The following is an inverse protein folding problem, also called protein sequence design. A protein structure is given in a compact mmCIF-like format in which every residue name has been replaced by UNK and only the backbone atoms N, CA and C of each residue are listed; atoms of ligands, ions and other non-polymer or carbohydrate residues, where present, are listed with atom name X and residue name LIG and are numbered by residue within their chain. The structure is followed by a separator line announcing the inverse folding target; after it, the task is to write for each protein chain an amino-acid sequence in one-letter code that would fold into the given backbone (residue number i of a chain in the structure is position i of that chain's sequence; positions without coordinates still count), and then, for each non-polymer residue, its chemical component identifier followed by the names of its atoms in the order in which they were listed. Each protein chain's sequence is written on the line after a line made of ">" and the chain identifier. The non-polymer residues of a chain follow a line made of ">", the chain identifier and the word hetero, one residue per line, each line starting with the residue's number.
data_IF_816088787695
#
_entry.id   IF_816088787695
#
_cell.length_a   1.000
_cell.length_b   1.000
_cell.length_c   1.000
_cell.angle_alpha   90.00
_cell.angle_beta   90.00
_cell.angle_gamma   90.00
#
_symmetry.space_group_name_H-M   'P 1'
#
loop_
_entity.id
_entity.type
_entity.pdbx_description
1 polymer ?
#
# COMPACT_ATOMS: atom_id res chain seq x y z
N UNK A 1 -2.29 -14.60 32.84
CA UNK A 1 -2.71 -14.90 32.00
C UNK A 1 -1.93 -14.30 31.24
N UNK A 2 -1.37 -15.26 29.59
CA UNK A 2 -0.47 -15.05 28.62
C UNK A 2 -1.55 -13.91 27.71
N UNK A 3 -1.05 -12.49 27.37
CA UNK A 3 -2.04 -11.68 26.67
C UNK A 3 -1.89 -12.30 25.33
N UNK A 4 -3.12 -12.40 24.47
CA UNK A 4 -3.37 -12.88 23.35
C UNK A 4 -3.18 -11.54 22.24
N UNK A 5 -2.26 -11.92 21.25
CA UNK A 5 -1.86 -11.07 20.22
C UNK A 5 -2.94 -11.10 19.41
N UNK A 6 -4.18 -10.75 18.91
CA UNK A 6 -5.16 -10.73 18.27
C UNK A 6 -4.70 -9.89 16.73
N UNK A 7 -3.75 -8.93 16.67
CA UNK A 7 -2.97 -8.17 15.59
C UNK A 7 -2.26 -9.44 15.10
N UNK A 8 -1.75 -10.19 15.76
CA UNK A 8 -0.87 -11.08 14.67
C UNK A 8 -1.73 -12.26 14.22
N UNK A 9 -2.80 -12.81 15.18
CA UNK A 9 -3.63 -13.68 14.76
C UNK A 9 -4.41 -12.90 13.61
N UNK A 10 -4.96 -12.22 13.11
CA UNK A 10 -5.60 -11.27 11.94
C UNK A 10 -4.68 -11.56 10.74
N UNK A 11 -3.27 -11.71 10.70
CA UNK A 11 -2.89 -11.50 9.51
C UNK A 11 -3.08 -13.20 9.36
N UNK A 12 -3.17 -12.49 7.17
CA UNK A 12 -3.70 -13.56 6.39
C UNK A 12 -2.51 -13.57 5.87
N UNK A 13 -2.13 -15.01 4.96
CA UNK A 13 -0.78 -15.16 4.52
C UNK A 13 -0.60 -14.51 3.48
N UNK A 14 -1.59 -13.81 3.11
CA UNK A 14 -1.29 -12.61 1.89
C UNK A 14 -0.67 -11.21 2.79
N UNK A 15 -1.45 -10.86 3.84
CA UNK A 15 -0.86 -10.07 4.51
C UNK A 15 0.55 -10.46 4.82
N UNK A 16 1.25 -11.80 5.45
CA UNK A 16 2.73 -11.63 5.80
C UNK A 16 3.53 -11.94 4.41
N UNK A 17 3.26 -11.86 2.91
CA UNK A 17 3.61 -11.78 2.08
C UNK A 17 4.10 -10.29 1.44
N UNK A 18 2.47 -9.71 1.59
CA UNK A 18 2.76 -8.10 1.27
C UNK A 18 4.03 -7.29 2.40
N UNK A 19 3.88 -7.91 3.75
CA UNK A 19 4.79 -7.36 4.99
C UNK A 19 6.17 -7.99 4.91
N UNK A 20 6.41 -8.85 4.60
CA UNK A 20 7.90 -9.61 4.00
C UNK A 20 8.16 -9.84 2.60
N UNK A 21 8.25 -11.01 2.30
CA UNK A 21 8.22 -11.64 0.97
C UNK A 21 7.60 -13.07 0.94
N UNK A 22 7.09 -13.24 -0.65
CA UNK A 22 6.41 -14.54 -0.65
C UNK A 22 7.77 -16.27 -0.61
N UNK A 23 8.57 -15.64 -0.74
CA UNK A 23 9.58 -16.93 -0.45
C UNK A 23 9.68 -17.29 1.24
N UNK A 24 9.99 -16.10 1.80
CA UNK A 24 9.88 -16.31 3.30
C UNK A 24 8.38 -16.78 3.99
N UNK A 25 7.75 -16.54 3.49
CA UNK A 25 6.13 -17.23 3.68
C UNK A 25 6.15 -18.73 3.61
N UNK A 26 6.39 -19.23 1.83
CA UNK A 26 6.24 -20.31 1.74
C UNK A 26 7.21 -21.21 2.25
N UNK A 27 8.52 -20.65 2.59
CA UNK A 27 9.47 -21.42 3.26
C UNK A 27 9.11 -21.54 4.85
N UNK A 28 8.73 -20.57 5.36
CA UNK A 28 8.52 -20.96 6.93
C UNK A 28 6.91 -21.83 7.04
N UNK A 29 5.97 -21.87 6.23
CA UNK A 29 4.94 -22.48 6.01
C UNK A 29 5.34 -23.91 5.87
N UNK A 30 6.48 -24.11 5.16
CA UNK A 30 7.03 -25.55 4.92
C UNK A 30 7.54 -26.19 6.33
N UNK A 31 8.43 -25.28 6.60
CA UNK A 31 9.41 -25.58 8.09
C UNK A 31 8.33 -25.70 8.78
N UNK A 32 7.21 -25.51 9.10
CA UNK A 32 6.20 -25.67 10.36
C UNK A 32 5.78 -27.05 9.76
N UNK A 33 5.27 -27.20 8.67
CA UNK A 33 4.77 -29.04 7.95
C UNK A 33 5.59 -29.93 8.37
N UNK A 34 7.03 -29.29 8.07
CA UNK A 34 8.20 -30.41 8.15
C UNK A 34 8.27 -30.77 9.98
N UNK A 35 7.61 -30.21 11.11
CA UNK A 35 7.50 -30.52 12.24
C UNK A 35 8.89 -29.13 12.64
N UNK A 36 9.44 -28.74 12.20
CA UNK A 36 10.34 -27.09 12.61
C UNK A 36 9.98 -26.01 13.45
N UNK A 37 9.38 -26.28 14.25
CA UNK A 37 8.46 -25.29 14.73
C UNK A 37 9.25 -25.06 16.30
N UNK A 38 9.39 -23.15 15.95
CA UNK A 38 10.03 -23.19 17.32
C UNK A 38 9.90 -22.98 18.38
N UNK A 39 10.63 -23.00 19.51
CA UNK A 39 9.73 -23.10 20.65
C UNK A 39 9.24 -21.60 21.14
N UNK A 40 8.04 -21.79 21.56
CA UNK A 40 7.48 -19.92 21.58
C UNK A 40 7.03 -20.00 23.17
N UNK A 41 7.56 -18.65 23.54
CA UNK A 41 7.01 -18.48 24.41
C UNK A 41 6.63 -16.84 24.25
N UNK A 42 5.66 -16.49 25.55
CA UNK A 42 4.40 -15.14 24.82
C UNK A 42 4.14 -14.80 26.31
N UNK A 43 4.79 -13.99 26.94
CA UNK A 43 4.91 -13.21 28.01
C UNK A 43 4.82 -11.14 28.07
N UNK A 44 3.12 -10.92 28.99
CA UNK A 44 2.95 -9.65 28.86
C UNK A 44 2.55 -9.04 27.17
N UNK A 45 2.53 -10.13 25.89
CA UNK A 45 2.19 -9.44 24.43
C UNK A 45 3.96 -9.39 24.00
N UNK A 46 4.95 -9.39 25.03
CA UNK A 46 6.51 -9.66 24.08
C UNK A 46 5.91 -11.18 23.67
N UNK A 47 6.57 -11.44 22.62
CA UNK A 47 6.63 -12.96 21.93
C UNK A 47 8.18 -13.37 21.47
N UNK A 48 9.00 -14.25 22.05
CA UNK A 48 10.12 -15.06 22.01
C UNK A 48 9.84 -16.53 21.10
N UNK A 49 10.72 -16.35 20.39
CA UNK A 49 10.65 -17.74 19.51
C UNK A 49 12.04 -18.02 19.59
N UNK A 50 12.68 -19.39 19.96
CA UNK A 50 13.63 -19.92 19.68
C UNK A 50 13.82 -21.15 18.38
N UNK A 51 14.83 -21.48 18.03
CA UNK A 51 14.48 -22.13 16.49
C UNK A 51 15.57 -22.88 17.07
N UNK A 52 15.61 -24.41 16.50
CA UNK A 52 16.54 -25.17 16.33
C UNK A 52 17.63 -25.08 15.65
N UNK A 53 18.07 -23.95 15.20
CA UNK A 53 19.57 -23.79 14.07
C UNK A 53 20.20 -22.65 15.80
N UNK A 54 19.60 -22.54 16.90
CA UNK A 54 20.12 -21.73 17.59
C UNK A 54 19.66 -20.19 17.46
N UNK A 55 19.04 -19.67 16.57
CA UNK A 55 18.88 -18.20 16.33
C UNK A 55 17.49 -17.95 17.63
N UNK A 56 17.63 -16.47 17.75
CA UNK A 56 16.09 -16.15 18.61
C UNK A 56 15.70 -15.40 18.23
N UNK A 57 14.10 -15.10 17.39
CA UNK A 57 13.41 -13.89 17.44
C UNK A 57 12.56 -13.40 18.54
N UNK A 58 12.68 -12.39 18.50
CA UNK A 58 11.66 -11.04 19.61
C UNK A 58 11.10 -10.30 19.22
N UNK A 59 9.57 -9.94 19.37
CA UNK A 59 8.61 -9.09 18.64
C UNK A 59 7.85 -8.16 20.23
N UNK A 60 8.36 -7.04 20.44
CA UNK A 60 7.62 -6.33 21.94
C UNK A 60 6.73 -6.42 21.20
N UNK A 61 5.73 -6.26 22.86
CA UNK A 61 4.80 -6.31 22.97
C UNK A 61 3.81 -4.88 22.03
N UNK A 62 3.50 -4.76 21.11
CA UNK A 62 2.03 -4.07 20.41
C UNK A 62 3.08 -3.91 19.09
N UNK A 63 3.99 -4.05 18.89
CA UNK A 63 4.65 -3.71 17.77
C UNK A 63 4.42 -4.61 16.35
N UNK A 64 4.76 -4.27 15.48
CA UNK A 64 4.30 -4.96 14.07
C UNK A 64 5.19 -5.61 13.55
N UNK A 65 5.27 -6.93 13.05
CA UNK A 65 6.47 -7.92 11.93
C UNK A 65 7.84 -6.88 11.80
N UNK A 66 7.26 -5.71 11.60
CA UNK A 66 8.93 -4.98 11.02
C UNK A 66 9.42 -4.78 12.30
N UNK A 67 9.65 -4.78 13.51
CA UNK A 67 9.94 -4.10 14.40
C UNK A 67 10.22 -5.40 15.33
N UNK A 68 10.10 -6.57 15.06
CA UNK A 68 10.91 -7.84 15.56
C UNK A 68 12.16 -7.64 15.28
N UNK A 69 12.72 -8.28 15.87
CA UNK A 69 14.26 -8.45 16.14
C UNK A 69 14.86 -9.98 16.12
N UNK A 70 15.82 -10.30 15.55
CA UNK A 70 16.59 -11.98 15.11
C UNK A 70 17.87 -11.67 15.40
N UNK A 71 18.26 -12.65 15.84
CA UNK A 71 19.71 -13.14 15.88
C UNK A 71 20.38 -13.61 15.06
N UNK A 72 19.92 -13.76 13.52
CA UNK A 72 20.28 -14.35 11.94
C UNK A 72 21.00 -13.52 11.54
N UNK A 73 21.60 -13.47 10.59
CA UNK A 73 22.40 -12.45 10.06
C UNK A 73 21.72 -11.61 8.84
N UNK A 74 20.76 -11.96 8.71
CA UNK A 74 19.63 -11.20 7.68
C UNK A 74 19.19 -9.97 8.01
N UNK A 75 19.46 -9.13 7.00
CA UNK A 75 19.36 -7.62 7.58
C UNK A 75 17.72 -7.49 6.91
N UNK A 76 16.99 -7.12 8.32
CA UNK A 76 16.12 -6.44 8.39
C UNK A 76 14.83 -7.92 7.92
N UNK A 77 13.82 -8.27 7.52
CA UNK A 77 12.90 -9.29 7.60
C UNK A 77 13.30 -10.66 7.18
N UNK A 78 13.43 -11.59 7.72
CA UNK A 78 13.77 -13.13 7.51
C UNK A 78 13.00 -13.87 7.57
N UNK A 79 13.31 -14.92 7.28
CA UNK A 79 12.08 -16.40 7.28
C UNK A 79 12.11 -16.96 8.83
N UNK A 80 12.99 -16.24 9.80
CA UNK A 80 12.94 -16.96 10.85
C UNK A 80 11.43 -15.91 11.73
N UNK A 81 11.52 -14.75 11.36
CA UNK A 81 10.16 -13.32 12.11
C UNK A 81 9.04 -14.02 11.46
N UNK A 82 9.08 -14.94 10.29
CA UNK A 82 7.69 -14.50 9.19
C UNK A 82 7.18 -16.17 10.23
N UNK A 83 7.86 -17.03 10.39
CA UNK A 83 7.61 -18.46 11.47
C UNK A 83 7.12 -18.44 12.66
N UNK A 84 8.10 -17.46 13.10
CA UNK A 84 7.25 -16.65 14.47
C UNK A 84 6.18 -16.52 14.73
N UNK A 85 5.53 -15.44 13.79
CA UNK A 85 3.96 -15.47 13.37
C UNK A 85 3.18 -16.71 12.91
N UNK A 86 3.35 -17.48 12.17
CA UNK A 86 3.21 -18.28 12.04
C UNK A 86 3.07 -19.39 13.06
N UNK A 87 3.98 -19.82 13.81
CA UNK A 87 3.45 -20.83 14.46
C UNK A 87 2.94 -20.57 15.90
N UNK A 88 3.04 -18.83 16.13
CA UNK A 88 2.04 -18.60 16.80
C UNK A 88 0.87 -18.56 16.77
N UNK A 89 0.02 -18.00 15.15
CA UNK A 89 -1.18 -18.64 14.58
C UNK A 89 -1.51 -19.63 14.86
N UNK A 90 -0.73 -20.94 14.57
CA UNK A 90 -0.83 -22.71 14.69
C UNK A 90 -1.11 -22.93 16.22
N UNK A 91 -0.14 -22.45 17.21
CA UNK A 91 -0.77 -22.36 18.71
C UNK A 91 -1.99 -21.82 19.44
N UNK A 92 -1.69 -20.66 18.71
CA UNK A 92 -4.02 -20.02 19.07
C UNK A 92 -4.79 -20.99 18.86
N UNK A 93 -4.44 -21.64 17.49
CA UNK A 93 -5.60 -22.62 16.80
C UNK A 93 -5.49 -23.86 17.48
N UNK A 94 -4.95 -24.14 17.55
CA UNK A 94 -4.69 -25.71 18.20
C UNK A 94 -5.46 -25.50 19.85
N UNK A 95 -5.05 -24.56 20.73
CA UNK A 95 -5.46 -23.83 22.26
C UNK A 95 -7.09 -24.12 21.82
N UNK A 96 -7.66 -23.15 21.06
CA UNK A 96 -9.17 -23.21 20.77
C UNK A 96 -9.60 -24.11 20.39
N UNK A 97 -8.92 -25.33 19.64
CA UNK A 97 -9.59 -26.76 19.24
C UNK A 97 -9.39 -27.53 20.55
N UNK A 98 -8.03 -27.30 21.32
CA UNK A 98 -8.43 -27.97 22.71
C UNK A 98 -9.50 -28.29 23.99
N UNK A 99 -10.23 -26.42 23.68
CA UNK A 99 -10.84 -25.84 24.47
C UNK A 99 -12.17 -25.97 24.45
N UNK A 100 -12.78 -26.92 22.99
CA UNK A 100 -14.03 -27.02 22.44
C UNK A 100 -14.02 -28.44 21.72
N UNK A 101 -14.63 -29.17 22.96
CA UNK A 101 -15.21 -30.70 22.69
C UNK A 101 -16.14 -30.43 22.06
N UNK A 102 -16.35 -31.70 21.10
CA UNK A 102 -17.67 -31.37 20.12
C UNK A 102 -19.27 -30.94 20.39
N UNK A 103 -19.72 -30.06 20.66
CA UNK A 103 -20.82 -29.58 20.27
C UNK A 103 -21.43 -29.32 18.97
N UNK A 104 -21.82 -30.08 17.71
CA UNK A 104 -22.09 -29.29 16.53
C UNK A 104 -22.62 -28.11 16.70
N UNK A 105 -22.05 -26.84 16.36
CA UNK A 105 -22.57 -25.78 15.68
C UNK A 105 -21.21 -25.52 15.38
N UNK A 106 -21.43 -25.05 13.88
CA UNK A 106 -21.07 -24.83 12.86
C UNK A 106 -20.98 -23.20 13.28
N UNK A 107 -19.42 -23.06 13.90
CA UNK A 107 -19.52 -21.72 13.97
C UNK A 107 -18.43 -21.09 12.50
N UNK A 108 -19.65 -20.55 11.63
CA UNK A 108 -19.40 -19.51 10.98
C UNK A 108 -19.29 -18.41 11.74
N UNK A 109 -17.89 -18.35 11.57
CA UNK A 109 -17.27 -17.27 12.29
C UNK A 109 -18.04 -15.61 11.48
N UNK A 110 -19.09 -15.22 12.49
CA UNK A 110 -19.11 -14.19 11.99
C UNK A 110 -18.76 -13.26 11.11
N UNK A 111 -18.08 -13.35 9.84
CA UNK A 111 -17.35 -12.60 9.62
C UNK A 111 -17.07 -11.18 9.58
N UNK A 112 -16.36 -10.68 10.48
CA UNK A 112 -17.21 -9.36 10.80
C UNK A 112 -16.06 -8.11 10.06
N UNK A 113 -17.11 -7.82 9.15
CA UNK A 113 -16.98 -6.80 8.46
C UNK A 113 -16.23 -5.38 8.69
N UNK A 114 -14.98 -5.37 8.52
CA UNK A 114 -14.33 -3.92 9.82
C UNK A 114 -13.43 -3.17 8.59
N UNK A 115 -13.57 -1.83 9.23
CA UNK A 115 -13.23 -0.58 8.22
C UNK A 115 -12.07 -0.24 9.20
N UNK A 116 -11.22 0.67 8.30
CA UNK A 116 -9.40 1.21 9.07
C UNK A 116 -10.19 2.15 9.41
N UNK A 117 -11.10 3.06 9.75
CA UNK A 117 -12.02 4.06 10.58
C UNK A 117 -11.66 3.93 11.90
N UNK A 118 -11.56 2.37 12.40
CA UNK A 118 -11.52 2.13 13.72
C UNK A 118 -10.08 3.32 14.25
N UNK A 119 -8.87 3.02 13.48
CA UNK A 119 -7.75 4.04 14.03
C UNK A 119 -7.76 5.35 13.98
N UNK A 120 -8.99 5.77 13.95
CA UNK A 120 -8.90 7.20 14.39
C UNK A 120 -8.53 7.99 15.16
N UNK A 121 -8.66 7.45 16.51
CA UNK A 121 -8.56 7.50 17.91
C UNK A 121 -6.93 7.36 17.95
N UNK A 122 -6.46 5.97 17.11
CA UNK A 122 -4.68 5.74 17.26
C UNK A 122 -4.26 6.65 16.51
N UNK A 123 -4.54 7.88 15.78
CA UNK A 123 -3.94 8.92 14.76
C UNK A 123 -3.59 10.15 16.20
N UNK A 124 -4.27 10.02 16.71
CA UNK A 124 -4.22 10.93 18.19
C UNK A 124 -2.57 10.93 18.77
N UNK A 125 -2.30 9.62 18.98
CA UNK A 125 -0.70 9.29 19.48
C UNK A 125 -0.10 9.49 18.43
N UNK A 126 -0.11 9.51 16.90
CA UNK A 126 0.94 9.34 16.02
C UNK A 126 1.74 11.02 16.12
N UNK A 127 3.19 11.07 15.63
CA UNK A 127 4.13 12.51 16.04
C UNK A 127 3.33 13.71 15.19
N UNK A 128 3.32 14.58 16.09
CA UNK A 128 2.47 15.86 15.64
C UNK A 128 3.30 16.22 13.83
N UNK A 129 4.37 16.28 13.37
CA UNK A 129 5.04 16.36 12.35
C UNK A 129 4.70 15.38 10.95
N UNK A 130 3.84 14.67 11.42
CA UNK A 130 3.52 13.19 10.55
C UNK A 130 2.06 13.74 9.94
N UNK A 131 0.85 14.14 11.04
CA UNK A 131 -0.05 14.44 11.45
C UNK A 131 -0.08 15.93 10.36
N UNK A 132 0.43 16.89 10.42
CA UNK A 132 0.63 18.30 9.98
C UNK A 132 0.78 17.80 8.87
N UNK A 133 1.59 16.75 7.90
CA UNK A 133 2.03 16.36 6.80
C UNK A 133 0.45 15.79 6.13
N UNK A 134 -0.09 14.69 7.11
CA UNK A 134 -1.12 13.97 6.33
C UNK A 134 -2.39 15.26 6.11
N UNK A 135 -2.70 16.44 7.23
CA UNK A 135 -3.25 17.70 7.35
C UNK A 135 -3.11 18.36 6.08
N UNK A 136 -1.49 18.73 6.37
CA UNK A 136 -1.20 19.45 4.29
C UNK A 136 -2.17 18.86 3.31
N UNK A 137 -1.77 17.42 3.31
CA UNK A 137 -2.52 16.65 2.13
C UNK A 137 -4.00 16.56 1.86
N UNK A 138 -4.70 16.61 3.08
CA UNK A 138 -5.61 16.59 3.15
C UNK A 138 -6.81 18.32 2.82
N UNK A 139 -5.76 19.30 3.32
CA UNK A 139 -6.58 20.77 2.84
C UNK A 139 -6.19 20.78 1.29
N UNK A 140 -5.35 19.92 0.12
CA UNK A 140 -5.43 19.86 -0.78
C UNK A 140 -5.99 19.59 -1.88
N UNK A 141 -7.41 19.26 -1.37
CA UNK A 141 -8.50 18.64 -1.59
C UNK A 141 -8.24 16.96 -1.94
N UNK A 142 -7.60 16.59 -1.11
CA UNK A 142 -6.98 14.72 -2.29
C UNK A 142 -7.78 14.10 -2.29
N UNK A 143 -8.21 13.89 -3.65
CA UNK A 143 -9.40 12.60 -4.02
C UNK A 143 -8.87 11.44 -3.72
N UNK A 144 -9.35 10.48 -2.74
CA UNK A 144 -9.13 9.26 -2.47
C UNK A 144 -9.90 8.25 -2.96
N UNK A 145 -9.79 6.91 -3.81
CA UNK A 145 -10.57 6.02 -3.71
C UNK A 145 -10.31 5.25 -2.45
N UNK A 146 -11.51 4.81 -1.97
CA UNK A 146 -11.57 3.66 -1.20
C UNK A 146 -11.85 2.32 -1.54
N UNK A 147 -11.41 1.33 -1.16
CA UNK A 147 -11.93 -0.15 -1.54
C UNK A 147 -12.29 -0.92 -0.12
N UNK A 148 -13.92 -0.66 0.14
CA UNK A 148 -13.96 -1.39 1.38
C UNK A 148 -13.39 -3.13 1.54
N UNK A 149 -13.49 -3.34 2.74
CA UNK A 149 -13.14 -4.81 3.25
C UNK A 149 -14.45 -5.79 2.64
N UNK A 150 -13.91 -6.77 1.64
CA UNK A 150 -15.09 -7.90 1.31
C UNK A 150 -14.50 -9.74 1.63
N UNK A 151 -15.63 -10.32 1.78
CA UNK A 151 -14.79 -11.37 2.09
C UNK A 151 -14.46 -12.16 1.40
N UNK A 152 -14.57 -11.86 -0.13
CA UNK A 152 -13.52 -11.81 -1.62
C UNK A 152 -12.06 -11.27 -1.37
N UNK A 153 -11.88 -10.22 -0.55
CA UNK A 153 -10.60 -9.39 -0.64
C UNK A 153 -10.87 -8.81 0.61
N UNK A 154 -10.31 -9.24 1.37
CA UNK A 154 -10.51 -8.61 2.78
C UNK A 154 -9.19 -7.65 2.95
N UNK A 155 -8.47 -6.70 2.39
CA UNK A 155 -7.75 -5.66 2.58
C UNK A 155 -8.14 -4.54 1.91
N UNK A 156 -8.82 -3.93 2.83
CA UNK A 156 -9.31 -2.26 2.87
C UNK A 156 -7.92 -1.55 1.89
N UNK A 157 -8.42 -0.80 1.38
CA UNK A 157 -7.40 -0.25 0.45
C UNK A 157 -7.62 1.60 0.15
N UNK A 158 -6.90 2.01 0.38
CA UNK A 158 -6.95 3.61 -0.31
C UNK A 158 -5.93 3.65 -1.54
N UNK A 159 -6.58 4.00 -2.38
CA UNK A 159 -6.16 4.77 -4.03
C UNK A 159 -5.98 5.97 -3.73
N UNK A 160 -4.63 6.75 -3.14
CA UNK A 160 -4.15 8.37 -3.13
C UNK A 160 -3.61 8.63 -4.22
N UNK A 161 -3.56 9.69 -5.03
CA UNK A 161 -3.22 10.13 -5.79
C UNK A 161 -1.80 9.27 -7.25
N UNK A 162 -0.60 9.68 -5.96
CA UNK A 162 0.86 8.76 -6.16
C UNK A 162 0.53 7.90 -5.32
N UNK A 163 0.37 7.56 -4.03
CA UNK A 163 0.15 5.39 -3.76
C UNK A 163 -0.67 5.58 -3.01
N UNK A 164 -0.81 3.87 -2.86
CA UNK A 164 -1.92 3.17 -2.38
C UNK A 164 -1.68 2.71 -1.08
N UNK A 165 -2.03 2.60 -0.13
CA UNK A 165 -2.20 2.02 1.20
C UNK A 165 -3.40 0.91 1.58
N UNK A 166 -2.57 0.12 1.92
CA UNK A 166 -3.48 -1.38 2.45
C UNK A 166 -3.38 -1.41 3.63
N UNK A 167 -4.63 -2.11 4.29
CA UNK A 167 -4.99 -2.43 5.54
C UNK A 167 -4.64 -4.05 5.92
N UNK A 168 -4.03 -4.62 6.74
CA UNK A 168 -3.99 -6.18 6.86
C UNK A 168 -4.40 -6.79 8.23
N UNK A 169 -4.62 -5.44 9.40
CA UNK A 169 -5.30 -6.41 10.52
C UNK A 169 -5.90 -5.10 11.41
N UNK A 170 -7.52 -5.56 12.02
CA UNK A 170 -8.32 -4.77 12.55
C UNK A 170 -7.89 -4.13 13.78
N UNK A 171 -6.91 -4.64 14.49
CA UNK A 171 -6.66 -4.35 15.66
C UNK A 171 -4.59 -3.68 15.82
N UNK A 172 -4.20 -3.22 15.16
CA UNK A 172 -3.30 -2.54 14.84
C UNK A 172 -2.47 -1.98 13.49
N UNK A 173 -2.65 -0.89 13.64
CA UNK A 173 -2.12 0.31 12.34
C UNK A 173 -0.85 -0.13 11.70
N UNK A 174 -0.28 -0.75 12.73
CA UNK A 174 1.71 -0.99 12.41
C UNK A 174 1.42 -1.98 11.06
N UNK A 175 0.31 -2.88 11.18
CA UNK A 175 0.46 -3.36 9.45
C UNK A 175 -0.17 -2.74 8.58
N UNK A 176 -0.33 -1.42 8.62
CA UNK A 176 -0.52 -0.69 7.45
C UNK A 176 0.19 -0.59 6.56
N UNK A 177 0.36 -1.08 5.12
CA UNK A 177 1.41 -0.53 4.24
C UNK A 177 1.05 0.65 3.20
N UNK A 178 1.87 1.30 3.08
CA UNK A 178 1.88 2.52 1.64
C UNK A 178 3.04 2.12 0.91
N UNK A 179 2.75 2.30 -0.24
CA UNK A 179 4.11 1.86 -1.36
C UNK A 179 4.73 3.19 -1.58
N UNK A 180 4.32 3.88 -0.66
CA UNK A 180 5.79 5.31 -0.55
C UNK A 180 6.99 4.86 -0.12
N UNK A 181 7.76 5.56 -0.60
CA UNK A 181 9.55 5.42 0.25
C UNK A 181 9.68 5.41 1.39
N UNK A 182 8.75 5.55 2.70
CA UNK A 182 8.64 5.32 3.99
C UNK A 182 8.23 4.27 4.26
N UNK A 183 9.09 3.05 4.78
CA UNK A 183 9.15 1.77 5.68
C UNK A 183 8.22 1.87 6.56
N UNK A 184 7.72 2.72 7.20
CA UNK A 184 6.85 2.94 8.75
C UNK A 184 5.62 3.52 8.20
N UNK A 185 4.63 3.71 9.55
CA UNK A 185 3.70 4.64 9.28
C UNK A 185 3.64 6.50 8.85
N UNK A 186 3.13 6.70 7.86
CA UNK A 186 3.35 7.57 7.23
C UNK A 186 2.19 8.72 7.07
N UNK A 187 2.66 10.01 6.64
CA UNK A 187 1.20 10.65 6.46
C UNK A 187 0.40 10.39 5.54
N UNK A 188 0.60 9.33 4.45
CA UNK A 188 -0.90 8.59 3.61
C UNK A 188 -1.47 7.67 4.35
N UNK A 189 -0.44 7.08 5.19
CA UNK A 189 -1.65 6.67 6.17
C UNK A 189 -2.37 7.24 6.81
N UNK A 190 -1.97 7.91 7.66
CA UNK A 190 -2.82 8.63 8.28
C UNK A 190 -4.21 9.16 7.43
N UNK A 191 -3.48 10.13 6.52
CA UNK A 191 -4.84 10.55 5.10
C UNK A 191 -5.77 9.38 4.87
N UNK A 192 -5.16 8.26 4.79
CA UNK A 192 -6.07 7.02 4.68
C UNK A 192 -7.09 6.83 5.54
N UNK A 193 -6.64 6.79 6.98
CA UNK A 193 -7.61 6.59 7.82
C UNK A 193 -8.40 7.19 8.05
N UNK A 194 -8.19 8.77 7.67
CA UNK A 194 -8.89 10.11 8.08
C UNK A 194 -10.04 9.89 6.69
N UNK A 195 -9.87 9.31 5.70
CA UNK A 195 -11.19 9.11 4.35
C UNK A 195 -11.78 8.11 4.82
N UNK A 196 -10.93 6.73 5.16
CA UNK A 196 -12.43 5.63 5.65
C UNK A 196 -13.03 6.57 6.93
N UNK A 197 -12.75 7.34 7.88
CA UNK A 197 -13.23 7.80 8.96
C UNK A 197 -14.24 8.74 8.63
N UNK A 198 -14.26 9.40 7.51
CA UNK A 198 -15.18 10.22 6.49
C UNK A 198 -15.93 9.30 5.71
N UNK A 199 -15.91 8.28 5.52
CA UNK A 199 -16.94 7.52 4.55
C UNK A 199 -18.04 7.09 5.03
N UNK A 200 -18.88 7.12 4.50
CA UNK A 200 -20.46 6.11 5.15
C UNK A 200 -20.04 4.64 5.81
N UNK A 201 -20.82 4.62 6.55
CA UNK A 201 -20.56 3.17 7.22
C UNK A 201 -21.13 2.07 6.93
N UNK A 202 -21.81 2.22 5.84
CA UNK A 202 -22.43 0.58 5.30
C UNK A 202 -22.86 1.07 3.74
N UNK A 203 -22.81 0.40 3.20
CA UNK A 203 -23.55 -0.14 1.37
C UNK A 203 -22.47 0.71 0.38
N UNK A 204 -21.15 0.65 0.79
CA UNK A 204 -20.15 0.71 -0.29
C UNK A 204 -19.16 -0.37 -0.57
N UNK A 205 -18.63 -0.86 -1.87
CA UNK A 205 -17.59 -1.46 -2.74
C UNK A 205 -16.27 -0.88 -2.70
N UNK A 206 -16.46 0.50 -3.27
CA UNK A 206 -15.69 1.13 -3.99
C UNK A 206 -16.55 2.60 -3.81
N UNK A 207 -15.28 3.61 -3.23
CA UNK A 207 -15.91 5.14 -3.04
C UNK A 207 -15.21 6.31 -3.40
N UNK A 208 -15.15 7.14 -4.08
CA UNK A 208 -14.32 9.02 -3.68
C UNK A 208 -14.92 9.33 -2.75
N UNK A 209 -13.58 9.47 -1.90
CA UNK A 209 -13.55 11.05 -0.52
C UNK A 209 -12.60 11.71 -0.57
N UNK A 210 -13.12 12.58 -1.04
CA UNK A 210 -12.00 13.85 -0.93
C UNK A 210 -12.34 14.42 0.65
N UNK A 211 -10.98 14.02 1.38
CA UNK A 211 -10.47 14.39 2.83
C UNK A 211 -10.49 15.49 3.32
N UNK A 212 -11.33 15.92 4.08
CA UNK A 212 -11.52 16.98 4.97
C UNK A 212 -10.85 17.03 5.74
N UNK A 213 -9.53 18.01 6.07
CA UNK A 213 -8.85 18.35 7.47
C UNK A 213 -9.41 18.70 8.55
N UNK A 214 -9.31 18.19 9.78
CA UNK A 214 -9.82 18.82 11.04
C UNK A 214 -9.37 20.31 11.19
N UNK A 215 -8.42 20.57 10.94
CA UNK A 215 -8.35 21.93 11.30
C UNK A 215 -8.49 22.79 9.52
N UNK A 216 -9.05 23.87 9.54
CA UNK A 216 -9.69 24.66 8.48
C UNK A 216 -8.51 25.88 8.21
N UNK A 217 -7.72 25.61 9.08
CA UNK A 217 -6.69 26.55 8.56
C UNK A 217 -5.32 26.15 8.37
N UNK A 218 -5.53 24.86 7.39
CA UNK A 218 -4.29 24.72 6.54
C UNK A 218 -3.66 25.00 5.28
N UNK A 219 -2.66 25.82 5.24
CA UNK A 219 -2.63 26.31 3.89
C UNK A 219 -2.58 25.59 2.80
N UNK A 220 -3.63 26.03 1.54
CA UNK A 220 -3.36 24.67 0.84
C UNK A 220 -1.85 24.87 0.41
N UNK A 221 -1.58 23.40 0.22
CA UNK A 221 -0.47 23.31 -0.13
C UNK A 221 -0.32 21.94 -2.00
N UNK A 222 0.46 22.86 -2.34
CA UNK A 222 0.50 22.46 -3.74
C UNK A 222 1.82 21.38 -4.13
N UNK A 223 1.40 20.19 -4.35
CA UNK A 223 2.36 19.44 -4.28
C UNK A 223 3.33 19.48 -6.06
N UNK A 224 2.92 20.47 -7.06
CA UNK A 224 3.83 20.81 -7.69
C UNK A 224 4.24 22.14 -7.79
N UNK A 225 3.95 22.77 -6.63
CA UNK A 225 4.48 24.07 -6.69
C UNK A 225 6.55 24.56 -6.36
N UNK A 226 7.45 22.91 -5.35
CA UNK A 226 8.74 22.98 -5.66
C UNK A 226 9.11 23.31 -7.16
N UNK A 227 10.02 23.72 -7.14
CA UNK A 227 11.09 23.31 -8.58
C UNK A 227 11.75 22.25 -8.86
N UNK A 228 11.82 21.53 -7.63
CA UNK A 228 12.00 20.18 -8.63
C UNK A 228 10.85 19.62 -9.39
N UNK A 229 9.48 19.72 -8.18
CA UNK A 229 8.17 19.22 -8.83
C UNK A 229 8.31 20.00 -10.30
N UNK A 230 7.85 21.12 -10.96
CA UNK A 230 8.07 22.05 -11.69
C UNK A 230 8.75 21.13 -12.88
N UNK A 231 10.17 21.48 -12.38
CA UNK A 231 10.92 20.56 -14.04
C UNK A 231 10.84 19.25 -14.08
N UNK A 232 10.79 18.55 -12.78
CA UNK A 232 10.18 16.93 -13.02
C UNK A 232 8.44 16.83 -14.26
N UNK A 233 7.65 17.88 -13.75
CA UNK A 233 6.38 18.22 -14.45
C UNK A 233 7.15 18.88 -16.09
N UNK A 234 7.74 19.57 -16.49
CA UNK A 234 8.38 19.90 -17.62
C UNK A 234 8.84 18.57 -18.32
N UNK A 235 9.91 17.80 -17.69
CA UNK A 235 10.85 16.79 -18.27
C UNK A 235 9.82 15.78 -18.37
N UNK A 236 8.39 15.32 -18.03
CA UNK A 236 7.61 13.84 -18.16
C UNK A 236 6.62 14.53 -19.57
N UNK A 237 6.27 16.19 -19.03
CA UNK A 237 5.23 16.55 -20.71
C UNK A 237 6.15 16.70 -21.81
N UNK A 238 7.65 17.49 -21.81
CA UNK A 238 8.51 16.73 -22.84
C UNK A 238 8.86 15.89 -23.41
N UNK A 239 9.13 14.57 -22.35
CA UNK A 239 9.06 13.41 -23.19
C UNK A 239 8.00 12.56 -23.63
N UNK A 240 6.79 12.97 -22.85
CA UNK A 240 5.61 12.51 -24.08
C UNK A 240 5.10 13.17 -25.10
N UNK A 241 5.14 14.54 -25.56
CA UNK A 241 5.60 15.13 -26.57
C UNK A 241 6.43 14.89 -27.58
N UNK A 242 7.54 14.66 -27.31
CA UNK A 242 8.61 13.72 -27.84
C UNK A 242 8.25 12.51 -28.53
N UNK A 243 7.99 11.49 -27.68
CA UNK A 243 7.15 10.71 -28.40
C UNK A 243 6.42 10.62 -29.27
N UNK A 244 5.46 11.28 -28.74
CA UNK A 244 4.18 11.41 -29.78
C UNK A 244 5.18 11.92 -31.37
N UNK A 245 5.52 13.05 -31.16
CA UNK A 245 5.86 13.77 -32.35
C UNK A 245 6.76 12.96 -33.29
N UNK A 246 7.90 11.85 -33.10
CA UNK A 246 9.49 11.63 -33.50
C UNK A 246 8.33 9.95 -33.65
N UNK A 247 7.79 9.46 -32.26
CA UNK A 247 7.48 8.19 -32.26
C UNK A 247 8.20 7.12 -31.48
N UNK A 248 7.96 6.26 -31.13
CA UNK A 248 8.94 5.34 -29.98
C UNK A 248 9.70 4.50 -30.81
N UNK A 249 9.58 4.42 -32.65
CA UNK A 249 11.10 3.47 -33.04
C UNK A 249 11.96 4.46 -33.10
N UNK A 250 12.54 5.65 -32.81
CA UNK A 250 13.76 6.20 -33.04
C UNK A 250 14.15 6.13 -32.24
N UNK A 251 15.48 6.44 -32.30
CA UNK A 251 16.88 5.80 -31.60
C UNK A 251 16.83 6.46 -30.13
N UNK A 252 17.03 6.19 -28.87
CA UNK A 252 16.60 6.38 -27.60
C UNK A 252 17.38 7.76 -27.13
N UNK A 253 18.83 8.18 -27.66
CA UNK A 253 19.73 8.84 -27.42
C UNK A 253 19.43 10.39 -27.38
N UNK A 254 18.64 11.03 -27.89
CA UNK A 254 17.75 12.01 -27.54
C UNK A 254 16.94 12.34 -26.51
N UNK A 255 16.13 11.18 -25.86
CA UNK A 255 15.60 11.33 -24.59
C UNK A 255 16.58 10.78 -23.18
N UNK A 256 17.39 10.05 -23.27
CA UNK A 256 19.08 9.31 -23.04
C UNK A 256 18.34 10.55 -21.68
N UNK A 257 19.39 11.78 -21.22
CA UNK A 257 19.02 12.72 -20.65
C UNK A 257 18.00 13.38 -19.93
N UNK A 258 16.96 13.54 -20.15
CA UNK A 258 15.68 13.71 -20.16
C UNK A 258 14.89 12.70 -19.52
N UNK A 259 15.38 11.64 -19.17
CA UNK A 259 14.73 10.38 -19.05
C UNK A 259 16.14 10.01 -17.58
N UNK A 260 16.75 10.42 -17.42
CA UNK A 260 18.21 10.28 -16.39
C UNK A 260 17.59 11.71 -15.38
N UNK A 261 17.21 13.09 -15.99
CA UNK A 261 16.71 14.21 -15.12
C UNK A 261 16.13 13.97 -14.59
N UNK A 262 14.76 13.68 -15.18
CA UNK A 262 13.33 13.16 -14.53
C UNK A 262 13.10 12.31 -13.53
N UNK A 263 14.32 10.99 -13.66
CA UNK A 263 14.20 10.04 -12.86
C UNK A 263 14.91 10.57 -11.22
N UNK A 264 15.89 11.06 -11.78
CA UNK A 264 16.66 11.55 -10.17
C UNK A 264 15.90 12.49 -9.20
N UNK A 265 15.28 13.65 -10.26
CA UNK A 265 13.41 14.66 -9.83
C UNK A 265 12.98 13.69 -9.12
N UNK A 266 12.63 12.62 -9.43
CA UNK A 266 11.43 11.70 -8.82
C UNK A 266 11.96 11.03 -7.78
N UNK A 267 12.99 10.57 -7.33
CA UNK A 267 14.16 10.23 -6.50
C UNK A 267 14.21 11.27 -5.53
N UNK A 268 14.28 12.63 -5.87
CA UNK A 268 14.63 13.14 -4.75
C UNK A 268 13.29 13.87 -3.98
N UNK A 269 11.99 13.80 -4.87
CA UNK A 269 10.88 13.77 -4.19
C UNK A 269 10.12 12.87 -3.73
N UNK A 270 11.24 11.74 -3.71
CA UNK A 270 10.44 10.20 -2.77
C UNK A 270 9.40 9.94 -3.85
N UNK A 271 8.86 10.34 -5.06
CA UNK A 271 7.70 10.13 -5.85
C UNK A 271 7.62 8.68 -6.18
N UNK A 272 8.03 7.40 -5.85
CA UNK A 272 8.21 6.21 -6.04
C UNK A 272 7.44 5.52 -7.32
N UNK A 273 6.25 5.69 -7.20
CA UNK A 273 4.79 5.15 -8.51
C UNK A 273 5.49 6.21 -9.56
N UNK A 274 6.10 7.14 -9.70
CA UNK A 274 6.69 8.21 -10.86
C UNK A 274 7.77 7.92 -11.21
N UNK A 275 8.69 7.25 -10.14
CA UNK A 275 10.07 6.68 -10.74
C UNK A 275 10.52 5.36 -10.93
N UNK A 276 8.92 4.43 -10.83
CA UNK A 276 8.68 3.30 -11.34
C UNK A 276 8.25 3.50 -12.50
N UNK A 277 7.03 4.03 -12.53
CA UNK A 277 6.78 4.30 -13.84
C UNK A 277 7.46 4.70 -14.97
N UNK A 278 8.51 6.14 -14.98
CA UNK A 278 9.29 6.28 -15.58
C UNK A 278 10.73 5.12 -16.22
N UNK A 279 10.96 4.52 -15.19
CA UNK A 279 11.72 3.26 -15.44
C UNK A 279 11.14 2.41 -16.00
N UNK A 280 9.99 1.61 -15.90
CA UNK A 280 9.29 1.02 -16.97
C UNK A 280 9.39 1.21 -18.18
N UNK A 281 8.66 3.02 -18.49
CA UNK A 281 8.46 3.30 -19.81
C UNK A 281 10.07 3.03 -20.56
N UNK A 282 10.94 3.50 -20.19
CA UNK A 282 11.95 3.84 -20.56
C UNK A 282 12.63 2.54 -20.65
N UNK A 283 12.47 1.27 -20.34
CA UNK A 283 12.83 -0.57 -20.02
C UNK A 283 12.31 -0.35 -21.48
N UNK A 284 11.05 -0.32 -21.82
CA UNK A 284 10.30 -0.49 -22.70
C UNK A 284 11.10 -0.13 -24.02
N UNK A 285 10.94 0.98 -24.15
CA UNK A 285 11.67 1.80 -25.24
C UNK A 285 13.45 1.17 -26.11
N UNK A 286 13.68 1.12 -24.44
CA UNK A 286 14.81 -0.16 -24.95
C UNK A 286 15.03 -1.40 -25.24
N UNK A 287 13.70 -2.08 -24.68
CA UNK A 287 13.80 -3.39 -25.43
C UNK A 287 13.19 -3.19 -27.18
N UNK A 288 12.30 -2.20 -27.25
CA UNK A 288 11.74 -2.14 -28.51
C UNK A 288 13.58 -1.87 -29.21
N UNK A 289 14.00 -0.60 -29.19
CA UNK A 289 15.00 -0.28 -29.84
C UNK A 289 16.10 -1.56 -30.12
N UNK A 290 15.97 -2.34 -29.15
CA UNK A 290 16.98 -3.72 -29.18
C UNK A 290 16.11 -4.41 -30.01
N UNK A 291 14.83 -4.39 -30.65
CA UNK A 291 14.15 -5.56 -31.17
C UNK A 291 14.21 -6.83 -30.05
N UNK A 292 14.19 -6.54 -28.76
CA UNK A 292 13.90 -7.88 -28.52
C UNK A 292 12.72 -8.29 -28.19
N UNK A 293 12.65 -9.64 -28.20
CA UNK A 293 11.17 -10.72 -27.77
C UNK A 293 10.15 -10.01 -26.68
N UNK A 294 10.88 -9.31 -25.29
CA UNK A 294 9.94 -8.35 -24.52
C UNK A 294 9.29 -7.20 -24.94
N UNK A 295 9.42 -6.88 -26.55
CA UNK A 295 9.02 -6.12 -27.18
C UNK A 295 8.09 -5.84 -27.49
N UNK A 296 6.73 -4.86 -26.75
CA UNK A 296 5.29 -4.89 -27.03
C UNK A 296 4.93 -3.57 -27.10
N UNK A 297 4.83 -3.20 -28.70
CA UNK A 297 3.84 -1.86 -28.72
C UNK A 297 3.14 -0.87 -27.92
N UNK A 298 2.35 -2.08 -27.75
CA UNK A 298 0.86 -1.48 -26.62
C UNK A 298 1.08 -1.66 -25.49
N UNK A 299 2.31 -2.63 -24.87
CA UNK A 299 2.76 -1.89 -23.73
C UNK A 299 3.19 -0.77 -23.11
N UNK A 300 4.01 -0.27 -24.19
CA UNK A 300 4.88 0.89 -24.50
C UNK A 300 3.91 1.99 -24.19
N UNK A 301 3.01 2.05 -25.02
CA UNK A 301 1.56 2.96 -25.03
C UNK A 301 0.73 3.09 -24.04
N UNK A 302 0.67 2.04 -23.37
CA UNK A 302 -0.01 1.64 -22.39
C UNK A 302 0.42 2.51 -21.00
N UNK A 303 1.79 2.41 -20.96
CA UNK A 303 3.18 2.71 -19.66
C UNK A 303 2.92 4.89 -19.77
N UNK A 304 2.96 5.25 -21.32
CA UNK A 304 2.88 6.27 -21.29
C UNK A 304 1.66 6.70 -21.50
N UNK A 305 0.22 6.41 -21.82
CA UNK A 305 -0.74 6.99 -21.41
C UNK A 305 -1.03 6.61 -19.84
N UNK A 306 -0.85 5.70 -18.87
CA UNK A 306 -0.94 5.74 -17.55
C UNK A 306 -0.16 6.54 -16.94
N UNK A 307 0.97 7.10 -16.81
CA UNK A 307 2.08 7.85 -16.75
C UNK A 307 1.06 9.29 -16.57
N UNK A 308 0.93 9.76 -17.86
CA UNK A 308 0.05 10.86 -18.05
C UNK A 308 -0.55 10.95 -17.80
N UNK A 309 -1.89 10.05 -17.80
CA UNK A 309 -3.54 10.25 -17.48
C UNK A 309 -3.38 10.30 -15.55
N UNK A 310 -2.47 9.63 -15.03
CA UNK A 310 -2.19 9.76 -13.28
C UNK A 310 -1.71 11.22 -13.27
N UNK A 311 -0.56 11.81 -13.88
CA UNK A 311 0.48 12.84 -13.52
C UNK A 311 -0.73 13.99 -13.73
N UNK A 312 -1.93 13.95 -14.88
CA UNK A 312 -2.46 15.17 -14.94
C UNK A 312 -3.86 15.19 -13.89
N UNK A 313 -4.45 14.06 -13.45
CA UNK A 313 -5.35 13.94 -12.84
C UNK A 313 -4.23 13.90 -11.10
N UNK A 314 -3.13 13.94 -10.94
CA UNK A 314 -2.00 14.66 -9.10
C UNK A 314 -2.54 16.18 -9.80
N UNK A 315 -2.22 16.42 -10.64
CA UNK A 315 -1.80 18.42 -11.17
C UNK A 315 -3.59 18.96 -10.92
N UNK A 316 -4.47 18.26 -11.91
CA UNK A 316 -5.93 18.60 -11.22
C UNK A 316 -6.56 18.60 -9.76
N UNK A 317 -6.03 17.75 -9.10
CA UNK A 317 -6.71 17.56 -7.67
C UNK A 317 -5.74 17.95 -7.03
N UNK A 318 -4.11 18.70 -7.09
CA UNK A 318 -4.00 20.10 -6.58
C UNK A 318 -4.17 21.58 -6.78
N UNK A 319 -5.25 21.10 -7.57
CA UNK A 319 -5.40 22.82 -8.09
C UNK A 319 -6.34 23.69 -7.19
N UNK A 320 -6.48 24.80 -6.19
CA UNK A 320 -6.95 25.48 -4.97
C UNK A 320 -8.32 25.24 -5.79
N UNK A 321 -8.89 25.61 -6.74
CA UNK A 321 -10.33 25.81 -7.68
C UNK A 321 -10.95 24.33 -7.68
N UNK A 322 -10.10 23.20 -7.79
CA UNK A 322 -11.06 22.04 -8.18
C UNK A 322 -13.00 21.76 -7.65
N UNK A 323 -13.02 21.55 -8.93
CA UNK A 323 -14.87 21.25 -7.79
C UNK A 323 -15.36 20.52 -6.79
N UNK A 324 -15.97 21.01 -5.79
CA UNK A 324 -15.77 19.70 -4.59
C UNK A 324 -16.39 18.31 -5.11
N UNK A 325 -17.52 18.75 -6.38
CA UNK A 325 -17.46 17.65 -6.95
C UNK A 325 -16.50 17.00 -7.62
N UNK A 326 -15.84 15.92 -7.96
CA UNK A 326 -15.39 15.50 -8.51
C UNK A 326 -15.99 15.23 -10.17
N UNK A 327 -15.44 15.21 -11.45
CA UNK A 327 -15.86 14.90 -12.57
C UNK A 327 -16.32 13.19 -12.34
N UNK A 328 -17.43 13.29 -13.38
CA UNK A 328 -17.62 12.03 -13.12
C UNK A 328 -17.40 10.71 -13.81
N UNK A 329 -16.29 11.55 -14.58
CA UNK A 329 -15.38 10.27 -14.82
C UNK A 329 -13.69 10.70 -13.46
N UNK A 330 -13.06 10.08 -12.76
CA UNK A 330 -12.84 9.66 -11.99
C UNK A 330 -11.37 8.89 -12.74
N UNK A 331 -9.84 9.52 -12.61
CA UNK A 331 -8.74 8.69 -13.34
C UNK A 331 -8.73 7.62 -13.76
N UNK A 332 -9.40 6.80 -12.66
CA UNK A 332 -9.38 5.21 -12.80
C UNK A 332 -10.50 4.74 -13.67
N UNK A 333 -11.42 5.67 -13.88
CA UNK A 333 -12.27 5.10 -14.71
C UNK A 333 -11.51 4.48 -16.75
N UNK A 334 -10.78 6.03 -16.55
CA UNK A 334 -9.99 6.87 -17.49
C UNK A 334 -8.97 5.04 -17.98
N UNK A 335 -8.35 4.23 -16.77
CA UNK A 335 -7.54 3.25 -16.62
C UNK A 335 -7.31 1.91 -16.46
N UNK A 336 -8.88 1.83 -16.86
CA UNK A 336 -9.70 0.22 -16.91
C UNK A 336 -8.87 -0.83 -16.28
N UNK A 337 -8.56 -0.41 -14.73
CA UNK A 337 -8.39 -1.77 -13.53
C UNK A 337 -9.67 -2.95 -14.47
N UNK A 338 -9.69 -3.94 -14.90
CA UNK A 338 -10.80 -5.10 -15.57
C UNK A 338 -12.12 -4.88 -14.46
N UNK A 339 -13.14 -4.57 -14.86
CA UNK A 339 -14.26 -5.11 -14.20
C UNK A 339 -15.17 -4.70 -15.19
N UNK A 340 -16.21 -5.70 -15.83
CA UNK A 340 -17.35 -5.90 -16.79
C UNK A 340 -18.34 -5.46 -15.75
N UNK A 341 -18.77 -4.26 -15.56
CA UNK A 341 -19.96 -3.99 -14.95
C UNK A 341 -21.22 -3.89 -15.81
N UNK A 342 -22.06 -3.97 -16.37
CA UNK A 342 -23.45 -4.13 -17.55
C UNK A 342 -23.67 -3.01 -16.97
N UNK A 343 -24.09 -1.49 -17.38
CA UNK A 343 -25.10 -0.51 -17.05
C UNK A 343 -26.53 -0.99 -17.62
N UNK A 344 -27.50 -1.02 -16.37
CA UNK A 344 -28.49 -0.68 -16.48
C UNK A 344 -28.85 0.77 -16.07
N UNK A 345 -28.66 1.76 -16.88
CA UNK A 345 -29.58 3.18 -16.66
C UNK A 345 -30.98 2.73 -16.63
N UNK A 346 -31.29 3.46 -15.70
CA UNK A 346 -33.53 4.05 -15.14
C UNK A 346 -32.99 5.01 -15.50
N UNK A 347 -34.07 5.63 -16.25
CA UNK A 347 -34.46 7.39 -16.15
C UNK A 347 -34.34 8.30 -15.10
#
# INVERSE_FOLDING_TARGET
>A
MNALRPDLLALSSEALIALSNAGFVKKAQKDLSEGKSPELNSENGELIARYSDGHISTLPAGAGLRDARCTCPANGLCRHRVTMVLAYQHQASMANEAENEPTASSHEAAVETWSPALFKTELETLPSSLLKRAYRLASANTLIRLTAWQSDSPTPTAHLPMCSVRFFSSHSLSHARCDCSDQQVCEHIALAVMAFAQAPTENWTQLNVTVIPPQQNATAYDLFSSEAAMALDQAIQTIALQLWQEGSSQPLHHLEALFAQALQLAESLKWRWVLESLTALRQALLDQAARSSRAHPERTLALLCELQARWTSSRYACQPDAPSTPPLLPTCWVLASKVKSRWIIYD
#
